data_IF_249540828229
#
_entry.id   IF_249540828229
#
_cell.length_a   1.000
_cell.length_b   1.000
_cell.length_c   1.000
_cell.angle_alpha   90.00
_cell.angle_beta   90.00
_cell.angle_gamma   90.00
#
_symmetry.space_group_name_H-M   'P 1'
#
loop_
_entity.id
_entity.type
_entity.pdbx_description
1 polymer ?
#
# COMPACT_ATOMS: atom_id res chain seq x y z
N UNK A 1 39.19 -10.98 -19.47
CA UNK A 1 39.59 -11.77 -18.45
C UNK A 1 38.86 -11.15 -17.01
N UNK A 2 38.05 -11.70 -15.99
CA UNK A 2 37.56 -11.11 -14.84
C UNK A 2 38.41 -11.15 -13.74
N UNK A 3 38.20 -10.58 -12.91
CA UNK A 3 39.23 -10.86 -12.14
C UNK A 3 38.41 -10.91 -10.63
N UNK A 4 38.96 -11.31 -9.51
CA UNK A 4 38.35 -11.60 -8.40
C UNK A 4 37.19 -10.65 -8.00
N UNK A 5 37.58 -8.95 -7.71
CA UNK A 5 36.87 -8.70 -7.53
C UNK A 5 35.60 -7.87 -8.48
N UNK A 6 35.76 -8.31 -9.74
CA UNK A 6 34.68 -7.90 -10.52
C UNK A 6 33.64 -9.10 -10.58
N UNK A 7 34.27 -9.92 -10.14
CA UNK A 7 33.16 -11.33 -9.93
C UNK A 7 32.57 -11.38 -8.41
N UNK A 8 33.01 -10.51 -7.89
CA UNK A 8 32.96 -10.12 -5.86
C UNK A 8 31.82 -9.54 -6.47
N UNK A 9 31.97 -7.94 -7.14
CA UNK A 9 30.54 -7.38 -6.81
C UNK A 9 29.42 -7.79 -7.90
N UNK A 10 30.06 -8.79 -8.76
CA UNK A 10 29.08 -8.96 -9.62
C UNK A 10 28.02 -9.84 -8.46
N UNK A 11 28.36 -10.96 -7.43
CA UNK A 11 27.38 -11.50 -6.65
C UNK A 11 27.25 -10.58 -5.73
N UNK A 12 27.48 -9.96 -5.02
CA UNK A 12 27.06 -8.85 -4.48
C UNK A 12 26.04 -8.44 -5.22
N UNK A 13 25.92 -7.56 -6.12
CA UNK A 13 24.73 -6.78 -6.92
C UNK A 13 23.40 -8.06 -7.69
N UNK A 14 24.14 -9.42 -7.67
CA UNK A 14 23.41 -10.52 -7.72
C UNK A 14 21.90 -10.82 -6.50
N UNK A 15 22.55 -10.25 -5.29
CA UNK A 15 21.91 -10.62 -4.10
C UNK A 15 20.70 -9.27 -4.11
N UNK A 16 20.89 -7.85 -4.41
CA UNK A 16 19.56 -7.14 -4.53
C UNK A 16 18.23 -8.27 -5.74
N UNK A 17 18.44 -8.72 -6.27
CA UNK A 17 17.73 -9.14 -7.41
C UNK A 17 17.19 -10.41 -6.83
N UNK A 18 15.62 -9.91 -6.38
CA UNK A 18 14.40 -10.76 -5.90
C UNK A 18 14.67 -12.31 -6.77
N UNK A 19 14.46 -12.02 -7.94
CA UNK A 19 14.77 -13.52 -8.79
C UNK A 19 16.11 -14.24 -8.66
N UNK A 20 17.31 -13.79 -8.55
CA UNK A 20 18.00 -14.37 -8.40
C UNK A 20 17.95 -15.13 -6.97
N UNK A 21 17.79 -14.36 -5.65
CA UNK A 21 17.71 -14.71 -4.97
C UNK A 21 17.08 -15.68 -5.04
N UNK A 22 15.80 -15.94 -5.00
CA UNK A 22 14.83 -17.13 -4.79
C UNK A 22 14.90 -17.76 -5.85
N UNK A 23 15.80 -17.89 -7.09
CA UNK A 23 16.47 -19.05 -7.56
C UNK A 23 17.80 -20.05 -6.94
N UNK A 24 18.72 -19.06 -6.59
CA UNK A 24 19.39 -19.67 -5.65
C UNK A 24 19.96 -20.15 -4.17
N UNK A 25 18.81 -19.73 -3.59
CA UNK A 25 17.81 -19.82 -2.05
C UNK A 25 17.22 -20.89 -2.23
N UNK A 26 15.99 -20.86 -3.57
CA UNK A 26 14.93 -21.81 -2.97
C UNK A 26 14.99 -23.40 -3.94
N UNK A 27 16.13 -23.22 -4.77
CA UNK A 27 16.05 -24.39 -5.44
C UNK A 27 17.79 -24.58 -5.57
N UNK A 28 17.57 -26.37 -4.34
CA UNK A 28 19.21 -26.87 -5.02
C UNK A 28 19.45 -26.95 -6.13
N UNK A 29 18.69 -27.28 -7.06
CA UNK A 29 19.25 -27.73 -8.46
C UNK A 29 20.10 -26.52 -9.16
N UNK A 30 20.24 -25.68 -8.50
CA UNK A 30 21.00 -24.39 -9.34
C UNK A 30 22.69 -23.97 -8.70
N UNK A 31 23.17 -25.32 -7.78
CA UNK A 31 24.37 -25.31 -7.47
C UNK A 31 24.70 -26.62 -8.02
N UNK A 32 26.02 -26.55 -8.35
CA UNK A 32 27.09 -25.41 -8.25
C UNK A 32 27.02 -24.27 -9.48
N UNK A 33 27.59 -23.04 -8.71
CA UNK A 33 27.19 -21.87 -9.53
C UNK A 33 28.57 -21.83 -10.40
N UNK A 34 28.57 -21.68 -11.69
CA UNK A 34 29.76 -21.86 -12.29
C UNK A 34 30.01 -20.36 -12.93
N UNK A 35 30.98 -19.85 -12.51
CA UNK A 35 31.12 -18.31 -13.06
C UNK A 35 32.86 -18.49 -13.77
N UNK A 36 32.10 -17.82 -15.28
CA UNK A 36 33.80 -18.00 -15.92
C UNK A 36 34.60 -16.59 -15.90
N UNK A 37 35.90 -16.92 -15.66
CA UNK A 37 36.76 -16.23 -15.72
C UNK A 37 37.09 -15.74 -16.26
N UNK A 38 37.38 -16.49 -17.61
CA UNK A 38 37.76 -16.34 -19.30
C UNK A 38 39.24 -16.29 -19.17
N UNK A 39 39.54 -16.76 -20.60
CA UNK A 39 40.91 -16.58 -21.16
C UNK A 39 41.83 -15.73 -21.56
N UNK A 40 42.97 -14.85 -21.67
CA UNK A 40 43.45 -14.29 -22.70
C UNK A 40 43.79 -14.68 -23.94
N UNK A 41 43.94 -13.82 -24.78
CA UNK A 41 44.31 -14.27 -26.11
C UNK A 41 45.66 -14.22 -26.43
N UNK A 42 46.16 -15.19 -26.92
CA UNK A 42 47.86 -15.20 -27.28
C UNK A 42 48.31 -14.39 -27.84
N UNK A 43 47.75 -13.36 -28.17
CA UNK A 43 47.84 -11.80 -28.11
C UNK A 43 48.10 -10.83 -27.23
N UNK A 44 47.36 -10.94 -26.22
CA UNK A 44 47.37 -10.25 -25.17
C UNK A 44 48.47 -10.91 -24.45
N UNK A 45 48.70 -12.23 -24.13
CA UNK A 45 49.88 -12.60 -22.81
C UNK A 45 51.20 -12.30 -23.78
N UNK A 46 51.18 -12.24 -24.69
CA UNK A 46 52.61 -12.06 -25.56
C UNK A 46 53.04 -10.00 -25.29
N UNK A 47 51.98 -9.20 -25.11
CA UNK A 47 51.65 -7.76 -24.97
C UNK A 47 51.79 -7.68 -23.62
N UNK A 48 50.83 -7.95 -23.20
CA UNK A 48 50.58 -8.14 -21.50
C UNK A 48 51.32 -9.18 -20.12
N UNK A 49 52.22 -10.02 -20.73
CA UNK A 49 52.69 -10.85 -19.57
C UNK A 49 52.46 -10.47 -18.31
N UNK A 50 53.09 -9.24 -17.38
CA UNK A 50 52.83 -9.24 -16.47
C UNK A 50 51.85 -9.14 -16.17
N UNK A 51 50.68 -8.39 -16.26
CA UNK A 51 49.28 -8.22 -15.77
C UNK A 51 48.59 -9.22 -16.00
N UNK A 52 48.90 -10.38 -16.91
CA UNK A 52 48.44 -11.84 -16.84
C UNK A 52 48.79 -12.62 -15.46
N UNK A 53 50.14 -12.38 -15.36
CA UNK A 53 50.43 -13.32 -14.13
C UNK A 53 50.43 -12.35 -12.43
N UNK A 54 49.97 -11.52 -12.71
CA UNK A 54 49.61 -10.91 -11.58
C UNK A 54 48.05 -11.30 -11.71
N UNK A 55 47.21 -11.82 -12.36
CA UNK A 55 45.55 -11.84 -12.50
C UNK A 55 45.59 -13.20 -12.06
N UNK A 56 46.59 -14.45 -12.36
CA UNK A 56 46.40 -15.52 -11.94
C UNK A 56 47.24 -15.37 -10.58
N UNK A 57 47.83 -14.77 -10.04
CA UNK A 57 48.48 -14.87 -8.89
C UNK A 57 47.16 -14.57 -7.78
N UNK A 58 46.66 -13.60 -8.43
CA UNK A 58 45.36 -12.88 -7.61
C UNK A 58 44.12 -14.09 -7.30
N UNK A 59 43.94 -15.24 -8.08
CA UNK A 59 42.96 -16.01 -8.03
C UNK A 59 43.89 -16.93 -7.48
N UNK A 60 45.10 -17.30 -6.97
CA UNK A 60 45.37 -17.89 -5.83
C UNK A 60 45.19 -17.94 -4.89
N UNK A 61 45.32 -16.59 -4.62
CA UNK A 61 44.75 -16.18 -3.22
C UNK A 61 43.11 -16.24 -3.03
N UNK A 62 42.42 -16.47 -3.73
CA UNK A 62 40.63 -16.96 -3.56
C UNK A 62 40.70 -18.22 -2.96
N UNK A 63 40.32 -17.95 -1.69
CA UNK A 63 40.17 -18.95 -0.84
C UNK A 63 38.50 -19.83 -0.40
N UNK A 64 37.56 -18.95 -0.75
CA UNK A 64 36.31 -18.79 -1.02
C UNK A 64 35.78 -19.90 -1.92
N UNK A 65 35.34 -20.65 -2.09
CA UNK A 65 34.98 -21.79 -3.43
C UNK A 65 36.21 -22.55 -4.07
N UNK A 66 36.27 -23.27 -4.94
CA UNK A 66 36.81 -23.97 -5.82
C UNK A 66 37.15 -23.21 -7.11
N UNK A 67 38.77 -22.42 -7.94
CA UNK A 67 39.07 -22.34 -8.92
C UNK A 67 39.40 -23.17 -9.85
N UNK A 68 38.62 -24.14 -11.20
CA UNK A 68 39.47 -24.65 -11.70
C UNK A 68 39.93 -24.45 -12.73
N UNK A 69 41.68 -24.94 -13.06
CA UNK A 69 42.81 -24.40 -13.25
C UNK A 69 43.01 -25.47 -15.32
N UNK A 70 43.38 -24.82 -16.11
CA UNK A 70 44.11 -25.68 -16.82
C UNK A 70 45.15 -25.33 -17.60
N UNK A 71 45.78 -26.13 -17.55
CA UNK A 71 47.64 -26.40 -18.72
C UNK A 71 47.32 -25.36 -20.00
N UNK A 72 47.48 -24.23 -20.17
CA UNK A 72 47.82 -23.40 -21.39
C UNK A 72 48.89 -22.93 -21.86
N UNK A 73 49.18 -23.54 -23.62
CA UNK A 73 50.24 -23.78 -24.06
C UNK A 73 50.42 -22.14 -25.03
N UNK A 74 51.30 -20.88 -24.92
CA UNK A 74 51.32 -20.04 -25.40
C UNK A 74 52.81 -19.84 -26.12
N UNK A 75 52.71 -19.41 -27.15
CA UNK A 75 53.95 -19.70 -27.89
C UNK A 75 54.82 -19.07 -27.39
N UNK A 76 54.82 -17.94 -26.77
CA UNK A 76 55.98 -17.35 -25.81
C UNK A 76 55.82 -18.06 -24.63
N UNK A 77 56.10 -18.76 -24.17
CA UNK A 77 56.21 -19.57 -22.87
C UNK A 77 56.87 -20.90 -23.70
N UNK A 78 58.17 -21.33 -23.06
CA UNK A 78 58.70 -22.79 -23.37
C UNK A 78 57.94 -23.80 -22.14
N UNK A 79 57.04 -23.30 -21.55
CA UNK A 79 55.94 -24.39 -20.22
C UNK A 79 54.74 -23.74 -20.33
N UNK A 80 54.17 -24.95 -20.44
CA UNK A 80 52.27 -24.42 -20.32
C UNK A 80 52.19 -23.97 -18.67
N UNK A 81 50.96 -22.65 -19.10
CA UNK A 81 51.20 -21.92 -17.56
C UNK A 81 49.59 -22.05 -17.54
N UNK A 82 49.60 -22.62 -16.21
CA UNK A 82 48.11 -23.30 -15.59
C UNK A 82 47.21 -21.54 -15.17
N UNK A 83 45.88 -21.60 -15.32
CA UNK A 83 44.99 -20.58 -16.35
C UNK A 83 43.78 -20.81 -15.31
N UNK A 84 43.29 -20.21 -14.83
CA UNK A 84 41.83 -20.10 -13.77
C UNK A 84 40.65 -20.18 -14.93
N UNK A 85 40.17 -20.66 -14.88
CA UNK A 85 39.10 -21.02 -15.92
C UNK A 85 38.00 -20.47 -15.57
N UNK A 86 37.46 -21.08 -14.37
CA UNK A 86 36.15 -20.75 -13.95
C UNK A 86 36.43 -20.86 -12.06
N UNK A 87 35.27 -19.84 -11.47
CA UNK A 87 35.26 -19.99 -10.17
C UNK A 87 33.81 -20.64 -9.88
N UNK A 88 33.57 -21.74 -9.20
CA UNK A 88 33.27 -22.37 -8.91
C UNK A 88 32.18 -22.27 -7.47
N UNK A 89 31.17 -22.22 -6.87
CA UNK A 89 30.21 -22.17 -5.58
C UNK A 89 29.34 -23.10 -5.69
N UNK A 90 29.48 -24.06 -4.54
CA UNK A 90 28.96 -24.85 -4.26
C UNK A 90 28.00 -25.13 -3.59
N UNK A 91 27.73 -23.57 -2.73
CA UNK A 91 26.67 -23.34 -1.38
C UNK A 91 26.35 -22.13 -1.95
N UNK A 92 24.85 -21.48 -1.01
CA UNK A 92 24.90 -20.17 -0.86
C UNK A 92 25.45 -19.63 -0.22
N UNK A 93 25.83 -20.20 1.10
CA UNK A 93 27.15 -20.12 2.37
C UNK A 93 28.53 -19.33 1.41
N UNK A 94 29.06 -20.35 0.48
CA UNK A 94 29.92 -19.60 -0.22
C UNK A 94 29.95 -18.70 -1.09
N UNK A 95 28.57 -18.43 -1.75
CA UNK A 95 28.42 -17.23 -2.67
C UNK A 95 28.40 -15.85 -1.77
N UNK A 96 27.99 -15.80 -0.51
CA UNK A 96 27.52 -15.04 0.32
C UNK A 96 29.43 -14.68 0.81
N UNK A 97 29.61 -15.20 1.38
CA UNK A 97 31.74 -15.53 1.37
C UNK A 97 32.18 -15.16 0.31
N UNK A 98 31.76 -15.69 -0.95
CA UNK A 98 32.71 -15.02 -2.28
C UNK A 98 32.45 -13.14 -2.49
N UNK A 99 31.20 -12.83 -2.20
CA UNK A 99 30.66 -11.85 -2.37
C UNK A 99 31.53 -10.66 -1.41
N UNK A 100 32.13 -11.15 -0.78
CA UNK A 100 32.52 -10.18 0.53
C UNK A 100 32.17 -9.23 0.52
N UNK A 101 30.74 -8.66 0.93
CA UNK A 101 30.08 -7.46 1.51
C UNK A 101 29.04 -8.06 2.28
N UNK A 102 29.24 -6.89 3.28
CA UNK A 102 29.16 -6.84 4.83
C UNK A 102 27.75 -6.77 4.95
N UNK A 103 27.59 -5.87 3.93
CA UNK A 103 25.65 -5.74 3.85
C UNK A 103 24.80 -7.25 3.50
N UNK A 104 25.45 -7.44 2.60
CA UNK A 104 25.30 -8.78 1.96
C UNK A 104 25.19 -9.87 3.03
N UNK A 105 26.66 -10.28 3.67
CA UNK A 105 26.49 -10.96 4.73
C UNK A 105 25.63 -11.31 6.08
N UNK A 106 25.55 -9.52 6.51
CA UNK A 106 24.52 -9.33 7.39
C UNK A 106 23.18 -9.92 7.45
N UNK A 107 22.61 -9.76 6.30
CA UNK A 107 21.46 -10.10 5.44
C UNK A 107 20.97 -11.72 5.30
N UNK A 108 21.84 -11.79 4.59
CA UNK A 108 21.97 -13.59 4.47
C UNK A 108 22.14 -14.04 6.12
N UNK A 109 22.87 -13.68 7.03
CA UNK A 109 22.44 -14.72 8.79
C UNK A 109 21.42 -14.05 9.20
N UNK A 110 20.58 -12.65 8.69
CA UNK A 110 18.88 -12.41 9.22
C UNK A 110 18.41 -13.11 8.88
N UNK A 111 18.32 -13.53 7.40
CA UNK A 111 17.35 -14.33 7.03
C UNK A 111 17.09 -15.81 7.22
N UNK A 112 18.74 -16.35 7.44
CA UNK A 112 18.99 -17.47 7.90
C UNK A 112 18.16 -18.23 8.99
N UNK A 113 18.76 -17.02 10.09
CA UNK A 113 17.82 -16.64 11.85
C UNK A 113 16.14 -17.17 11.40
N UNK A 114 15.55 -16.14 10.45
CA UNK A 114 14.31 -15.97 10.25
C UNK A 114 13.66 -17.16 9.66
N UNK A 115 14.15 -17.92 8.54
CA UNK A 115 13.96 -19.10 7.76
C UNK A 115 13.39 -20.41 8.60
N UNK A 116 14.98 -20.28 9.64
CA UNK A 116 14.17 -21.62 10.74
C UNK A 116 13.78 -21.77 11.44
N UNK A 117 12.64 -20.46 11.38
CA UNK A 117 12.16 -20.73 13.35
C UNK A 117 10.68 -20.35 12.17
N UNK A 118 10.37 -19.96 11.00
CA UNK A 118 9.47 -19.92 9.74
C UNK A 118 9.13 -21.04 9.26
N UNK A 119 7.44 -21.36 9.37
CA UNK A 119 6.77 -22.23 8.43
C UNK A 119 7.05 -21.94 7.31
N UNK A 120 8.11 -22.87 6.37
CA UNK A 120 8.12 -23.02 5.15
C UNK A 120 7.65 -22.51 3.67
N UNK A 121 6.05 -22.69 4.34
CA UNK A 121 5.28 -22.22 3.29
C UNK A 121 5.94 -20.48 3.08
N UNK A 122 6.24 -19.92 3.74
CA UNK A 122 6.55 -18.03 3.62
C UNK A 122 7.95 -17.71 3.35
N UNK A 123 8.50 -19.10 3.31
CA UNK A 123 10.74 -18.77 2.74
C UNK A 123 10.10 -18.22 1.20
N UNK A 124 9.47 -18.47 0.77
CA UNK A 124 9.55 -18.25 -1.09
C UNK A 124 9.10 -16.39 -0.49
N UNK A 125 8.35 -16.23 0.09
CA UNK A 125 7.85 -14.50 0.16
C UNK A 125 9.14 -13.80 0.68
N UNK A 126 9.59 -14.45 1.74
CA UNK A 126 10.72 -13.59 2.41
C UNK A 126 11.88 -13.61 1.71
N UNK A 127 12.20 -14.40 0.50
CA UNK A 127 13.43 -14.47 0.52
C UNK A 127 13.09 -13.60 -0.99
N UNK A 128 12.10 -13.48 -1.70
CA UNK A 128 11.81 -12.52 -2.51
C UNK A 128 11.69 -11.64 -2.35
N UNK A 129 11.24 -10.70 -0.88
CA UNK A 129 10.99 -9.47 -0.72
C UNK A 129 11.59 -9.47 0.70
N UNK A 130 12.97 -8.73 0.14
CA UNK A 130 13.64 -8.27 1.44
C UNK A 130 13.35 -7.21 2.11
N UNK A 131 12.47 -6.68 1.41
CA UNK A 131 12.42 -5.34 2.82
C UNK A 131 10.58 -5.56 3.66
N UNK A 132 10.15 -6.69 3.71
CA UNK A 132 9.41 -7.12 4.96
C UNK A 132 10.26 -7.29 6.15
N UNK A 133 11.49 -7.96 5.62
CA UNK A 133 12.49 -8.06 7.42
C UNK A 133 13.73 -7.05 7.27
N UNK A 134 14.32 -6.25 6.40
CA UNK A 134 15.76 -6.27 6.25
C UNK A 134 15.38 -4.92 7.65
N UNK A 135 14.50 -4.17 7.82
CA UNK A 135 14.20 -3.36 8.35
C UNK A 135 13.68 -3.61 10.08
N UNK A 136 13.28 -4.67 10.29
CA UNK A 136 12.16 -5.28 11.38
C UNK A 136 12.96 -5.96 12.38
N UNK A 137 13.00 -6.15 13.53
CA UNK A 137 13.21 -6.69 14.53
C UNK A 137 13.48 -8.16 13.79
N UNK A 138 13.93 -9.06 14.15
CA UNK A 138 13.88 -10.81 13.19
C UNK A 138 12.94 -11.68 14.03
N UNK A 139 12.60 -11.04 15.09
CA UNK A 139 11.90 -11.20 16.73
C UNK A 139 10.32 -11.20 15.84
N UNK A 140 9.94 -9.94 15.74
CA UNK A 140 8.53 -9.49 14.94
C UNK A 140 8.55 -10.29 13.39
N UNK A 141 9.51 -10.53 12.76
CA UNK A 141 9.06 -11.09 11.87
C UNK A 141 8.59 -12.48 12.04
N UNK A 142 8.92 -13.34 12.90
CA UNK A 142 9.08 -14.57 13.10
C UNK A 142 7.64 -14.73 14.12
N UNK A 143 7.02 -13.16 14.81
CA UNK A 143 5.84 -13.98 15.42
C UNK A 143 5.01 -13.27 15.13
N UNK A 144 5.11 -12.36 13.90
CA UNK A 144 4.54 -12.55 12.31
C UNK A 144 3.71 -13.31 11.75
N UNK A 145 4.63 -14.30 11.53
CA UNK A 145 4.50 -15.34 10.47
C UNK A 145 3.46 -16.32 11.70
N UNK A 146 4.18 -16.99 13.08
CA UNK A 146 3.94 -17.23 13.85
C UNK A 146 2.03 -17.29 13.93
N UNK A 147 2.11 -15.86 14.18
CA UNK A 147 0.68 -15.61 13.99
C UNK A 147 -0.06 -15.81 12.80
N UNK A 148 0.64 -15.44 11.21
CA UNK A 148 0.02 -15.83 10.37
C UNK A 148 -0.22 -17.09 10.32
N UNK A 149 0.03 -18.20 11.16
CA UNK A 149 -0.40 -20.04 10.40
C UNK A 149 -1.26 -19.84 11.46
N UNK A 150 -1.64 -18.93 12.32
CA UNK A 150 -2.90 -19.14 13.09
C UNK A 150 -4.38 -18.51 12.57
N UNK A 151 -4.29 -17.48 12.07
CA UNK A 151 -5.18 -17.06 11.87
C UNK A 151 -6.11 -17.45 10.50
N UNK A 152 -7.46 -17.33 10.53
CA UNK A 152 -8.11 -18.25 9.80
C UNK A 152 -8.86 -16.51 9.52
N UNK A 153 -9.75 -17.03 8.07
CA UNK A 153 -11.11 -16.30 7.41
C UNK A 153 -12.15 -16.28 9.00
N UNK A 154 -12.86 -15.07 9.02
CA UNK A 154 -13.43 -14.84 10.16
C UNK A 154 -13.10 -15.50 11.45
N UNK A 155 -11.93 -15.17 11.81
CA UNK A 155 -11.51 -15.34 13.41
C UNK A 155 -11.49 -14.67 14.14
N UNK A 156 -11.76 -13.24 13.67
CA UNK A 156 -12.48 -12.74 14.93
C UNK A 156 -13.21 -11.63 14.88
N UNK A 157 -14.54 -12.69 14.55
CA UNK A 157 -15.96 -13.05 15.08
C UNK A 157 -16.07 -11.12 15.59
N UNK A 158 -16.30 -10.41 14.89
CA UNK A 158 -16.41 -8.70 14.96
C UNK A 158 -15.52 -8.24 16.59
N UNK A 159 -14.64 -9.14 16.26
CA UNK A 159 -13.74 -8.65 17.88
C UNK A 159 -12.50 -7.25 17.03
N UNK A 160 -11.92 -6.26 17.42
CA UNK A 160 -11.10 -5.89 17.32
C UNK A 160 -9.55 -6.30 17.13
N UNK A 161 -8.80 -6.22 16.09
CA UNK A 161 -7.67 -6.61 15.66
C UNK A 161 -6.65 -6.91 16.99
N UNK A 162 -6.86 -5.84 17.48
CA UNK A 162 -5.67 -6.07 18.71
C UNK A 162 -6.08 -7.15 20.10
N UNK A 163 -7.26 -7.48 19.82
CA UNK A 163 -7.41 -8.43 20.72
C UNK A 163 -6.73 -9.76 20.35
N UNK A 164 -6.77 -9.69 19.10
CA UNK A 164 -6.13 -11.32 18.75
C UNK A 164 -4.87 -11.33 18.50
N UNK A 165 -4.13 -10.32 19.18
CA UNK A 165 -2.35 -10.21 19.54
C UNK A 165 -2.46 -11.01 21.00
N UNK A 166 -3.51 -11.72 21.45
CA UNK A 166 -3.25 -12.58 22.79
C UNK A 166 -2.69 -13.72 22.85
N UNK A 167 -1.65 -13.28 22.11
CA UNK A 167 -0.42 -14.90 22.30
C UNK A 167 1.21 -14.38 22.02
N UNK A 168 1.14 -13.58 22.77
CA UNK A 168 2.52 -13.12 22.92
C UNK A 168 3.35 -11.45 22.49
N UNK A 169 2.17 -11.31 21.49
CA UNK A 169 2.81 -9.96 20.75
C UNK A 169 2.16 -9.06 21.42
N UNK A 170 2.40 -7.62 21.66
CA UNK A 170 1.80 -6.74 21.96
C UNK A 170 0.02 -6.02 21.96
N UNK A 171 -0.54 -5.48 21.75
CA UNK A 171 -1.88 -4.92 21.52
C UNK A 171 -1.89 -4.23 20.19
N UNK A 172 -0.91 -3.72 20.09
CA UNK A 172 -0.28 -2.65 18.93
C UNK A 172 0.51 -3.32 17.57
N UNK A 173 0.53 -4.78 17.98
CA UNK A 173 1.76 -5.86 16.78
C UNK A 173 0.56 -5.74 15.89
N UNK A 174 -0.48 -6.18 15.26
CA UNK A 174 -1.10 -6.22 14.10
C UNK A 174 -1.51 -5.26 13.73
N UNK A 175 -1.34 -4.29 14.10
CA UNK A 175 -1.35 -3.01 13.55
C UNK A 175 -0.55 -2.06 12.80
N UNK A 176 0.66 -2.53 13.80
CA UNK A 176 2.51 -2.38 13.47
C UNK A 176 2.87 -2.93 11.66
N UNK A 177 1.76 -4.20 11.91
CA UNK A 177 2.53 -5.27 10.97
C UNK A 177 1.37 -5.55 9.87
N UNK A 178 0.17 -5.01 9.85
CA UNK A 178 -0.82 -5.22 8.68
C UNK A 178 0.04 -5.46 7.39
N UNK A 179 0.84 -4.92 7.22
CA UNK A 179 1.37 -5.03 5.30
C UNK A 179 1.67 -6.17 5.73
N UNK A 180 2.81 -6.39 6.76
CA UNK A 180 3.39 -8.04 6.78
C UNK A 180 2.28 -9.46 6.58
N UNK A 181 1.44 -9.22 7.89
CA UNK A 181 0.46 -9.88 7.96
C UNK A 181 -0.29 -10.02 6.60
N UNK A 182 -1.06 -9.41 5.56
CA UNK A 182 -1.81 -9.48 4.58
C UNK A 182 -0.73 -10.00 3.67
N UNK A 183 0.19 -10.16 3.66
CA UNK A 183 1.40 -10.70 2.54
C UNK A 183 1.21 -12.24 2.87
N UNK A 184 1.46 -12.59 4.07
CA UNK A 184 1.74 -13.55 4.99
C UNK A 184 0.60 -14.76 4.72
N UNK A 185 -0.90 -13.95 5.04
CA UNK A 185 -2.29 -14.26 4.90
C UNK A 185 -2.27 -14.65 3.31
N UNK A 186 -1.75 -13.94 1.92
CA UNK A 186 -2.20 -14.37 0.95
C UNK A 186 -1.53 -15.46 0.62
N UNK A 187 -0.50 -15.83 0.95
CA UNK A 187 0.57 -16.57 1.04
C UNK A 187 -0.26 -18.14 1.08
N UNK A 188 -1.16 -18.21 2.24
CA UNK A 188 -2.26 -19.37 2.91
C UNK A 188 -3.38 -19.13 2.00
N UNK A 189 -3.88 -17.82 2.02
CA UNK A 189 -5.28 -17.82 1.09
C UNK A 189 -5.19 -17.54 0.09
N UNK A 190 -4.41 -17.78 -1.39
CA UNK A 190 -4.11 -17.35 -2.48
C UNK A 190 -4.33 -15.93 -2.89
N UNK A 191 -3.96 -14.70 -2.07
CA UNK A 191 -4.42 -13.51 -2.30
C UNK A 191 -6.10 -12.36 -1.26
N UNK A 192 -6.65 -13.42 -0.69
CA UNK A 192 -7.99 -13.29 -0.53
C UNK A 192 -7.74 -12.27 0.35
N UNK A 193 -6.59 -11.91 1.26
CA UNK A 193 -6.32 -10.87 2.42
C UNK A 193 -6.18 -9.45 1.77
N UNK A 194 -5.40 -9.57 0.86
CA UNK A 194 -4.84 -8.57 0.00
C UNK A 194 -6.30 -8.09 -0.84
N UNK A 195 -7.11 -8.60 -0.97
CA UNK A 195 -8.02 -8.81 -2.19
C UNK A 195 -9.28 -7.96 -1.43
N UNK A 196 -9.79 -8.14 -0.21
CA UNK A 196 -10.75 -8.11 0.56
C UNK A 196 -10.52 -7.23 1.52
N UNK A 197 -9.34 -6.70 2.24
CA UNK A 197 -8.35 -6.15 3.12
C UNK A 197 -8.45 -6.77 4.56
N UNK A 198 -6.88 -6.59 5.26
CA UNK A 198 -7.10 -7.40 6.31
C UNK A 198 -8.40 -7.88 7.36
N UNK A 199 -8.88 -6.65 7.90
CA UNK A 199 -10.00 -6.68 8.46
C UNK A 199 -11.32 -7.13 8.19
N UNK A 200 -11.57 -6.74 7.05
CA UNK A 200 -12.74 -7.67 6.36
C UNK A 200 -12.05 -9.42 6.16
N UNK A 201 -10.89 -9.58 5.91
CA UNK A 201 -10.91 -10.92 5.85
C UNK A 201 -11.11 -11.49 7.06
N UNK A 202 -10.32 -11.30 8.18
CA UNK A 202 -10.70 -12.15 9.61
C UNK A 202 -12.32 -11.74 9.78
N UNK A 203 -12.91 -11.00 9.74
CA UNK A 203 -14.02 -10.42 10.34
C UNK A 203 -13.78 -9.31 11.35
N UNK A 204 -12.87 -8.83 11.48
CA UNK A 204 -12.34 -8.39 12.38
C UNK A 204 -13.15 -7.18 12.95
N UNK A 205 -13.64 -6.57 14.06
CA UNK A 205 -14.56 -5.23 14.07
C UNK A 205 -13.39 -3.95 13.58
N UNK A 206 -13.94 -3.29 12.48
CA UNK A 206 -13.20 -2.14 12.32
C UNK A 206 -13.13 -1.26 13.03
N UNK A 207 -12.17 -0.88 14.19
CA UNK A 207 -12.41 0.33 15.21
C UNK A 207 -12.03 1.92 14.60
N UNK A 208 -12.39 1.38 12.71
CA UNK A 208 -11.77 2.79 12.02
C UNK A 208 -13.32 2.85 11.31
N UNK A 209 -14.33 2.10 11.78
CA UNK A 209 -15.70 2.35 11.29
C UNK A 209 -16.17 3.82 11.79
N UNK A 210 -15.85 4.73 10.99
CA UNK A 210 -16.25 6.16 10.75
C UNK A 210 -17.40 6.80 11.65
N UNK A 211 -17.32 7.01 12.49
CA UNK A 211 -18.26 8.10 13.28
C UNK A 211 -19.26 9.08 12.63
N UNK A 212 -20.28 8.87 12.66
CA UNK A 212 -21.32 10.13 11.88
C UNK A 212 -22.55 10.54 12.40
N UNK A 213 -22.82 11.84 12.90
CA UNK A 213 -23.68 12.03 13.10
C UNK A 213 -25.00 12.05 12.70
N UNK A 214 -26.09 11.55 13.06
CA UNK A 214 -27.24 11.49 12.50
C UNK A 214 -27.92 12.29 12.85
N UNK A 215 -28.68 13.36 12.59
CA UNK A 215 -29.96 13.85 13.10
C UNK A 215 -31.03 14.03 12.16
N UNK A 216 -32.46 13.71 13.06
CA UNK A 216 -33.45 14.27 12.02
C UNK A 216 -33.98 15.41 11.81
N UNK A 217 -34.45 16.07 10.18
CA UNK A 217 -34.56 17.71 10.18
C UNK A 217 -36.39 17.45 10.42
N UNK A 218 -36.96 16.75 10.61
CA UNK A 218 -38.17 16.39 10.74
C UNK A 218 -38.50 15.68 12.57
N UNK A 219 -39.64 15.70 12.98
CA UNK A 219 -39.76 15.63 14.42
C UNK A 219 -40.17 14.32 14.11
N UNK A 220 -39.95 13.21 15.22
CA UNK A 220 -40.82 12.11 14.84
C UNK A 220 -39.65 11.02 14.21
N UNK A 221 -39.34 11.16 13.73
CA UNK A 221 -38.57 10.07 12.11
C UNK A 221 -37.58 9.33 13.61
N UNK A 222 -36.96 10.10 14.35
CA UNK A 222 -36.13 9.36 15.36
C UNK A 222 -36.65 9.44 16.48
N UNK A 223 -36.10 8.64 18.19
CA UNK A 223 -36.23 8.48 18.90
C UNK A 223 -35.42 9.59 20.00
N UNK A 224 -34.20 10.36 19.13
CA UNK A 224 -33.18 11.15 19.77
C UNK A 224 -33.17 12.00 18.87
N UNK A 225 -32.73 13.22 19.42
CA UNK A 225 -32.53 14.38 18.62
C UNK A 225 -31.56 14.71 17.98
N UNK A 226 -30.51 13.70 18.24
CA UNK A 226 -29.06 13.89 17.16
C UNK A 226 -28.44 12.28 18.04
N UNK A 227 -28.08 11.29 17.08
CA UNK A 227 -27.04 10.16 17.38
C UNK A 227 -25.98 10.19 16.62
N UNK A 228 -24.68 9.71 17.16
CA UNK A 228 -23.69 8.99 16.56
C UNK A 228 -23.88 7.28 16.40
N UNK A 229 -23.46 7.19 15.11
CA UNK A 229 -23.59 5.64 14.95
C UNK A 229 -22.56 5.28 14.35
N UNK A 230 -21.88 4.15 13.62
CA UNK A 230 -20.57 4.14 12.54
C UNK A 230 -21.27 4.38 11.45
N UNK A 231 -21.10 4.20 10.22
CA UNK A 231 -20.93 3.83 9.17
C UNK A 231 -21.20 2.47 8.85
N UNK A 232 -20.57 1.54 9.37
CA UNK A 232 -20.91 0.25 9.06
C UNK A 232 -22.61 -0.44 9.50
N UNK A 233 -23.04 0.38 10.78
CA UNK A 233 -23.72 0.41 11.09
C UNK A 233 -25.32 0.69 10.49
N UNK A 234 -24.82 2.07 9.92
CA UNK A 234 -25.31 3.03 8.94
C UNK A 234 -26.12 2.22 7.86
N UNK A 235 -24.62 1.14 7.47
CA UNK A 235 -24.84 0.33 6.29
C UNK A 235 -26.18 -0.62 6.40
N UNK A 236 -26.40 -1.16 7.43
CA UNK A 236 -27.01 -1.95 8.00
C UNK A 236 -28.56 -1.54 8.07
N UNK A 237 -29.11 -0.28 8.58
CA UNK A 237 -30.34 0.48 9.36
C UNK A 237 -30.99 1.13 8.16
N UNK A 238 -32.18 0.34 7.98
CA UNK A 238 -33.28 1.20 7.24
C UNK A 238 -33.44 2.44 8.18
N UNK A 239 -33.03 3.86 7.78
CA UNK A 239 -33.50 5.29 8.12
C UNK A 239 -34.93 5.15 7.90
N UNK A 240 -36.03 5.78 8.93
CA UNK A 240 -37.53 5.85 8.54
C UNK A 240 -37.28 7.41 8.09
N UNK A 241 -37.06 7.54 6.97
CA UNK A 241 -36.93 8.67 6.13
C UNK A 241 -36.88 8.47 4.96
N UNK A 242 -37.79 9.84 3.72
CA UNK A 242 -37.83 9.20 1.98
C UNK A 242 -36.24 9.94 1.78
N UNK A 243 -35.78 11.04 2.51
CA UNK A 243 -34.58 11.89 2.01
C UNK A 243 -33.54 11.63 2.89
N UNK A 244 -32.08 11.77 2.19
CA UNK A 244 -30.90 11.12 3.49
C UNK A 244 -30.69 12.23 2.93
N UNK A 245 -30.11 13.58 3.52
CA UNK A 245 -28.82 14.53 3.46
C UNK A 245 -27.54 14.35 3.43
N UNK A 246 -26.10 14.13 3.36
CA UNK A 246 -25.24 13.86 3.71
C UNK A 246 -24.21 15.31 3.28
N UNK A 247 -23.38 15.33 4.52
CA UNK A 247 -23.10 16.71 5.01
C UNK A 247 -21.47 16.27 5.10
N UNK A 248 -20.56 16.85 4.14
CA UNK A 248 -19.21 16.19 5.00
C UNK A 248 -19.02 16.56 6.12
N UNK A 249 -19.17 17.88 6.78
CA UNK A 249 -18.34 18.79 7.87
C UNK A 249 -19.78 18.47 8.68
N UNK A 250 -19.39 17.93 10.03
CA UNK A 250 -20.54 18.06 11.59
C UNK A 250 -20.74 19.80 11.55
N UNK A 251 -19.84 20.69 11.43
CA UNK A 251 -19.98 22.23 11.91
C UNK A 251 -21.48 22.48 11.18
N UNK A 252 -21.10 22.24 10.00
CA UNK A 252 -22.51 22.18 9.07
C UNK A 252 -23.88 22.30 9.88
N UNK A 253 -24.00 21.63 10.53
CA UNK A 253 -25.15 21.34 11.25
C UNK A 253 -26.14 22.96 11.66
N UNK A 254 -25.81 23.59 12.10
CA UNK A 254 -26.38 25.27 12.67
C UNK A 254 -26.87 25.49 11.18
N UNK A 255 -26.79 25.17 9.73
CA UNK A 255 -27.16 25.39 8.34
C UNK A 255 -28.33 24.57 8.02
N UNK A 256 -28.82 23.76 8.28
CA UNK A 256 -29.59 22.55 8.06
C UNK A 256 -30.70 22.93 8.36
N UNK A 257 -32.27 23.75 7.60
CA UNK A 257 -33.42 24.07 8.07
C UNK A 257 -33.85 22.59 8.35
N UNK A 258 -35.27 23.13 9.18
CA UNK A 258 -36.18 21.51 9.18
C UNK A 258 -36.51 21.33 7.81
N UNK A 259 -36.54 20.23 7.33
CA UNK A 259 -37.12 19.21 6.75
C UNK A 259 -37.75 18.59 6.74
N UNK A 260 -38.83 18.13 5.88
CA UNK A 260 -39.88 17.23 5.72
C UNK A 260 -39.43 15.74 5.62
N UNK A 261 -39.60 15.07 6.48
CA UNK A 261 -39.29 13.37 6.31
C UNK A 261 -37.34 13.13 5.53
N UNK A 262 -36.99 13.61 6.32
CA UNK A 262 -35.32 13.87 5.92
C UNK A 262 -34.52 13.78 7.31
N UNK A 263 -33.49 12.78 7.05
CA UNK A 263 -32.21 12.99 8.47
C UNK A 263 -31.08 13.37 7.32
N UNK A 264 -30.69 14.23 8.20
CA UNK A 264 -29.17 14.50 7.60
C UNK A 264 -27.98 13.49 8.27
N UNK A 265 -27.11 13.19 7.46
CA UNK A 265 -26.02 12.24 8.45
C UNK A 265 -24.88 13.34 7.94
N UNK A 266 -23.95 13.80 8.89
CA UNK A 266 -22.81 14.33 9.04
C UNK A 266 -21.55 13.97 9.08
N UNK A 267 -20.57 14.54 8.59
CA UNK A 267 -19.25 13.89 9.23
C UNK A 267 -18.40 12.93 8.45
N UNK A 268 -19.37 12.52 7.14
CA UNK A 268 -19.15 11.38 6.64
C UNK A 268 -17.37 11.01 6.22
N UNK A 269 -16.66 12.27 6.19
CA UNK A 269 -15.22 12.01 6.11
C UNK A 269 -14.74 11.36 4.69
N UNK A 270 -14.13 10.86 4.99
CA UNK A 270 -13.13 9.82 3.39
C UNK A 270 -14.26 8.76 3.21
N UNK A 271 -15.23 8.42 4.05
CA UNK A 271 -15.61 7.28 4.10
C UNK A 271 -17.24 7.38 3.52
N UNK A 272 -17.32 7.24 2.32
CA UNK A 272 -18.43 6.96 1.70
C UNK A 272 -19.21 5.85 1.54
N UNK A 273 -18.50 4.31 1.09
CA UNK A 273 -18.52 3.42 0.58
C UNK A 273 -20.06 2.80 1.05
N UNK A 274 -20.66 3.19 2.44
CA UNK A 274 -21.76 2.62 3.07
C UNK A 274 -22.92 3.45 2.17
N UNK A 275 -22.77 4.45 1.37
CA UNK A 275 -23.46 4.84 0.45
C UNK A 275 -24.65 3.81 -0.65
N UNK A 276 -23.39 2.76 -0.73
CA UNK A 276 -23.88 1.80 -1.38
C UNK A 276 -25.06 0.92 -1.13
N UNK A 277 -25.09 0.78 0.59
CA UNK A 277 -25.99 -0.28 1.26
C UNK A 277 -27.40 0.00 0.22
N UNK A 278 -27.89 -0.80 -0.29
CA UNK A 278 -28.78 -1.43 -0.24
C UNK A 278 -30.19 -0.71 0.67
N UNK A 279 -30.23 -0.71 1.73
CA UNK A 279 -30.81 0.41 2.79
C UNK A 279 -31.62 1.62 2.47
N UNK A 280 -30.78 1.98 1.57
CA UNK A 280 -30.66 3.73 0.40
C UNK A 280 -31.30 3.59 -0.46
N UNK A 281 -31.78 2.49 -1.42
CA UNK A 281 -32.06 2.02 -2.88
C UNK A 281 -33.64 2.74 -2.99
N UNK A 282 -34.34 2.90 -1.99
CA UNK A 282 -35.94 4.17 -2.54
C UNK A 282 -35.71 5.04 -1.74
N UNK A 283 -34.65 5.54 -1.13
CA UNK A 283 -34.31 7.10 -0.83
C UNK A 283 -33.82 7.99 -2.02
N UNK A 284 -34.66 9.33 -1.39
CA UNK A 284 -33.76 10.20 -2.54
C UNK A 284 -32.40 10.79 -1.53
N UNK A 285 -31.34 10.78 -1.85
CA UNK A 285 -30.15 11.25 -1.82
C UNK A 285 -29.33 12.84 -2.25
N UNK A 286 -28.96 13.29 -1.08
CA UNK A 286 -28.16 14.54 -1.43
C UNK A 286 -26.72 14.73 -1.08
N UNK A 287 -25.69 15.05 -1.75
CA UNK A 287 -24.48 15.41 -0.59
C UNK A 287 -24.29 16.76 -0.95
N UNK A 288 -23.50 17.46 0.32
CA UNK A 288 -22.93 18.43 0.20
C UNK A 288 -22.08 18.74 0.93
N UNK A 289 -20.79 18.85 0.30
CA UNK A 289 -19.39 19.00 0.94
C UNK A 289 -19.08 20.44 0.49
N UNK A 290 -17.32 20.71 0.74
CA UNK A 290 -16.46 21.57 0.83
C UNK A 290 -16.79 21.87 -0.98
N UNK A 291 -16.27 23.19 -1.70
CA UNK A 291 -16.15 23.84 -2.81
C UNK A 291 -14.43 23.58 -3.11
N UNK A 292 -13.55 22.65 -2.76
CA UNK A 292 -12.38 22.40 -3.25
C UNK A 292 -12.28 21.09 -4.03
N UNK A 293 -10.89 20.69 -4.34
CA UNK A 293 -10.58 19.32 -4.99
C UNK A 293 -11.03 18.39 -4.10
N UNK A 294 -10.94 18.42 -2.83
CA UNK A 294 -11.01 16.91 -1.93
C UNK A 294 -12.54 16.91 -1.86
N UNK A 295 -13.65 17.91 -1.87
CA UNK A 295 -14.63 17.51 -1.82
C UNK A 295 -15.43 17.24 -2.90
N UNK A 296 -15.25 17.89 -4.33
CA UNK A 296 -15.32 17.17 -5.18
C UNK A 296 -14.76 15.89 -5.92
N UNK A 297 -13.87 15.43 -4.93
CA UNK A 297 -13.63 14.13 -5.43
C UNK A 297 -14.21 13.29 -4.53
N UNK A 298 -14.50 13.84 -3.26
CA UNK A 298 -15.70 12.75 -2.60
C UNK A 298 -17.11 12.85 -2.67
N UNK A 299 -17.55 13.60 -3.70
CA UNK A 299 -18.77 13.93 -4.69
C UNK A 299 -18.73 12.53 -5.66
N UNK A 300 -17.27 12.33 -6.09
CA UNK A 300 -17.44 11.42 -7.29
C UNK A 300 -17.61 10.31 -6.55
N UNK A 301 -16.73 9.84 -5.36
CA UNK A 301 -16.87 8.94 -4.96
C UNK A 301 -17.93 8.19 -4.40
N UNK A 302 -19.00 9.23 -3.85
CA UNK A 302 -20.63 9.15 -3.34
C UNK A 302 -21.04 8.57 -4.80
N UNK A 303 -20.78 9.60 -5.69
CA UNK A 303 -21.49 8.96 -6.82
C UNK A 303 -21.55 7.54 -8.05
N UNK A 304 -20.31 7.46 -7.39
CA UNK A 304 -19.93 5.89 -8.11
C UNK A 304 -20.75 5.17 -6.65
N UNK A 305 -20.97 5.60 -5.84
CA UNK A 305 -22.05 4.04 -4.91
C UNK A 305 -23.10 4.63 -5.16
N UNK A 306 -24.02 5.70 -5.56
CA UNK A 306 -25.08 6.23 -5.82
C UNK A 306 -25.24 7.30 -7.08
N UNK A 307 -25.29 6.48 -8.29
CA UNK A 307 -25.66 7.47 -9.43
C UNK A 307 -26.43 8.54 -9.53
N UNK A 308 -27.63 8.20 -8.45
CA UNK A 308 -28.82 9.26 -8.57
C UNK A 308 -28.50 10.67 -7.44
N UNK A 309 -27.77 10.32 -6.75
CA UNK A 309 -27.72 11.16 -6.34
C UNK A 309 -27.49 13.17 -6.52
N UNK A 310 -28.43 13.53 -5.71
CA UNK A 310 -27.98 15.29 -5.92
C UNK A 310 -27.10 15.80 -5.84
N UNK A 311 -26.17 16.29 -6.29
CA UNK A 311 -24.75 17.62 -5.03
C UNK A 311 -25.72 18.89 -5.20
N UNK A 312 -24.89 19.14 -4.05
CA UNK A 312 -26.06 20.31 -3.08
C UNK A 312 -24.95 21.45 -3.45
N UNK A 313 -25.31 22.76 -3.64
CA UNK A 313 -24.46 23.65 -3.13
C UNK A 313 -22.57 23.75 -3.36
N UNK A 314 -22.36 22.92 -4.27
CA UNK A 314 -21.11 22.56 -4.87
C UNK A 314 -20.89 22.83 -6.50
N UNK A 315 -21.22 23.98 -6.80
CA UNK A 315 -21.15 24.51 -8.16
C UNK A 315 -20.58 25.75 -8.35
N UNK A 316 -20.00 26.13 -9.96
CA UNK A 316 -19.60 26.99 -10.23
C UNK A 316 -20.08 28.92 -10.18
N UNK A 317 -20.93 28.76 -9.84
CA UNK A 317 -21.79 29.90 -10.23
C UNK A 317 -21.91 30.69 -8.38
N UNK A 318 -22.46 29.57 -7.58
CA UNK A 318 -21.63 29.73 -6.14
C UNK A 318 -20.16 29.96 -5.85
N UNK A 319 -19.29 29.08 -6.07
CA UNK A 319 -17.98 29.37 -5.64
C UNK A 319 -17.64 31.04 -6.29
N UNK A 320 -17.68 31.27 -7.46
CA UNK A 320 -17.34 32.35 -7.74
C UNK A 320 -18.17 33.79 -7.10
N UNK A 321 -19.50 33.70 -6.78
CA UNK A 321 -20.24 34.73 -6.13
C UNK A 321 -19.69 35.01 -4.28
N UNK A 322 -19.20 34.12 -4.16
CA UNK A 322 -18.29 34.17 -2.74
C UNK A 322 -16.85 33.92 -2.27
N UNK A 323 -16.27 33.57 -3.41
CA UNK A 323 -14.87 32.95 -3.38
C UNK A 323 -14.16 34.53 -2.69
N UNK A 324 -14.58 35.99 -3.43
CA UNK A 324 -13.90 36.98 -3.07
C UNK A 324 -13.40 37.08 -1.81
N UNK A 325 -14.46 36.89 -0.85
CA UNK A 325 -14.94 36.81 0.04
C UNK A 325 -14.45 35.64 1.29
N UNK A 326 -13.97 34.81 1.10
CA UNK A 326 -14.36 33.71 2.04
C UNK A 326 -13.38 32.04 0.92
N UNK A 327 -12.81 31.84 -0.19
CA UNK A 327 -11.85 31.70 -0.71
C UNK A 327 -10.34 31.64 -0.33
N UNK A 328 -10.05 30.17 0.12
CA UNK A 328 -8.70 30.69 0.43
C UNK A 328 -7.66 29.63 -0.45
N UNK A 329 -6.34 29.33 -0.38
CA UNK A 329 -5.68 28.60 -1.03
C UNK A 329 -5.56 27.23 -0.76
N UNK A 330 -5.64 26.43 -1.47
CA UNK A 330 -5.42 24.55 -1.27
C UNK A 330 -4.32 24.53 -1.01
N UNK A 331 -3.54 23.96 -0.12
CA UNK A 331 -2.61 23.19 -0.23
C UNK A 331 -1.62 22.19 -0.61
N UNK A 332 -2.47 21.15 -0.71
CA UNK A 332 -2.36 20.23 -1.54
C UNK A 332 -3.63 19.67 -2.46
N UNK A 333 -3.56 19.62 -4.00
CA UNK A 333 -4.97 19.60 -4.64
C UNK A 333 -5.11 17.78 -4.51
N UNK A 334 -6.45 17.21 -4.54
CA UNK A 334 -6.82 15.82 -4.40
C UNK A 334 -6.04 15.08 -5.55
N UNK A 335 -5.91 15.49 -6.50
CA UNK A 335 -5.73 14.90 -8.06
C UNK A 335 -4.95 15.61 -8.72
N UNK A 336 -4.58 15.21 -9.80
CA UNK A 336 -4.13 16.22 -10.92
C UNK A 336 -5.40 15.99 -12.22
N UNK A 337 -5.32 14.83 -11.98
CA UNK A 337 -6.78 14.37 -13.01
C UNK A 337 -7.83 14.75 -12.50
N UNK A 338 -8.98 14.70 -13.07
CA UNK A 338 -10.45 14.79 -12.73
C UNK A 338 -10.87 13.48 -12.30
N UNK A 339 -11.38 13.79 -11.44
CA UNK A 339 -12.34 12.27 -10.47
C UNK A 339 -13.11 11.62 -11.29
N UNK A 340 -12.39 10.32 -11.74
CA UNK A 340 -14.28 9.50 -11.92
C UNK A 340 -15.06 9.40 -11.30
N UNK A 341 -16.18 9.57 -12.29
CA UNK A 341 -17.68 9.93 -11.39
C UNK A 341 -18.34 10.99 -11.45
N UNK A 342 -17.64 12.31 -11.74
CA UNK A 342 -18.26 13.60 -11.37
C UNK A 342 -18.72 13.68 -13.06
N UNK A 343 -20.08 14.40 -12.52
CA UNK A 343 -20.63 15.34 -14.29
C UNK A 343 -19.70 16.10 -15.01
N UNK A 344 -20.34 16.42 -16.26
CA UNK A 344 -19.53 17.24 -17.00
C UNK A 344 -19.29 18.55 -16.34
N UNK A 345 -20.60 18.99 -15.84
CA UNK A 345 -20.20 20.51 -15.13
C UNK A 345 -19.58 20.60 -13.87
N UNK A 346 -19.56 19.57 -13.43
CA UNK A 346 -19.07 19.34 -12.06
C UNK A 346 -17.29 19.02 -11.80
N UNK A 347 -16.72 18.37 -13.39
CA UNK A 347 -16.13 17.89 -13.86
C UNK A 347 -14.89 19.23 -14.50
N UNK A 348 -16.05 20.39 -15.09
CA UNK A 348 -15.22 21.52 -15.40
C UNK A 348 -14.45 22.40 -14.38
N UNK A 349 -15.93 22.36 -13.22
CA UNK A 349 -15.82 22.92 -11.82
C UNK A 349 -14.85 22.13 -11.17
N UNK A 350 -14.42 21.33 -10.96
CA UNK A 350 -12.93 20.71 -10.49
C UNK A 350 -11.37 21.35 -11.30
N UNK A 351 -11.53 21.30 -12.57
CA UNK A 351 -10.83 22.05 -13.23
C UNK A 351 -10.70 23.47 -13.46
N UNK A 352 -11.70 23.93 -12.77
CA UNK A 352 -11.51 25.31 -12.63
C UNK A 352 -10.31 25.71 -10.98
N UNK A 353 -11.80 25.04 -10.03
CA UNK A 353 -10.83 25.57 -8.65
C UNK A 353 -9.52 24.90 -8.73
N UNK A 354 -8.94 23.69 -9.19
CA UNK A 354 -7.25 23.50 -9.12
C UNK A 354 -6.93 24.47 -10.02
N UNK A 355 -6.80 25.46 -10.79
CA UNK A 355 -5.90 26.52 -11.28
C UNK A 355 -6.22 27.64 -10.64
N UNK A 356 -7.00 27.70 -9.61
CA UNK A 356 -7.18 29.40 -8.75
C UNK A 356 -5.77 28.79 -7.74
N UNK A 357 -5.40 30.05 -7.43
CA UNK A 357 -4.76 30.55 -6.12
C UNK A 357 -5.39 29.91 -4.78
N UNK A 358 -6.45 30.53 -4.80
CA UNK A 358 -7.36 30.10 -3.65
C UNK A 358 -8.59 29.52 -4.42
N UNK A 359 -8.53 28.11 -4.25
CA UNK A 359 -9.40 27.33 -4.97
C UNK A 359 -10.22 26.47 -4.10
N UNK A 360 -10.07 26.88 -2.77
CA UNK A 360 -11.24 26.59 -1.33
C UNK A 360 -12.00 26.64 -0.86
N UNK A 361 -13.47 26.67 -0.43
CA UNK A 361 -13.97 27.68 -0.05
C UNK A 361 -14.94 26.30 0.33
N UNK A 362 -14.66 26.56 1.94
CA UNK A 362 -15.24 25.36 3.26
C UNK A 362 -16.96 25.74 3.51
N UNK A 363 -17.38 24.69 3.49
CA UNK A 363 -19.15 24.49 3.73
C UNK A 363 -19.81 26.15 4.56
N UNK A 364 -18.92 25.59 6.06
CA UNK A 364 -19.40 26.96 7.01
C UNK A 364 -19.01 28.12 6.35
N UNK A 365 -18.41 28.81 5.38
CA UNK A 365 -18.23 30.23 4.92
C UNK A 365 -19.63 30.64 4.03
N UNK A 366 -20.33 29.54 3.74
CA UNK A 366 -21.73 30.00 2.70
C UNK A 366 -22.60 30.51 3.22
N UNK A 367 -23.41 31.62 3.25
CA UNK A 367 -24.60 32.14 4.13
C UNK A 367 -25.28 31.62 4.13
N UNK A 368 -25.43 31.31 5.31
CA UNK A 368 -26.93 30.72 5.87
C UNK A 368 -28.47 30.92 5.13
N UNK A 369 -28.72 31.27 4.61
CA UNK A 369 -30.13 31.68 3.94
C UNK A 369 -29.41 31.22 2.37
N UNK A 370 -28.65 30.98 1.96
CA UNK A 370 -28.63 30.44 0.97
C UNK A 370 -28.41 28.69 0.71
N UNK A 371 -27.91 28.15 1.68
CA UNK A 371 -27.68 27.11 1.85
C UNK A 371 -29.24 26.55 2.89
N UNK A 372 -30.14 27.57 3.31
CA UNK A 372 -31.61 27.01 3.56
C UNK A 372 -32.36 27.02 2.51
N UNK A 373 -32.07 27.79 1.61
CA UNK A 373 -33.06 28.32 0.27
C UNK A 373 -33.15 27.02 -0.53
N UNK A 374 -31.37 26.45 -0.67
CA UNK A 374 -31.29 25.13 -1.60
C UNK A 374 -32.14 24.23 -1.01
N UNK A 375 -31.24 24.03 0.36
CA UNK A 375 -31.73 22.63 1.11
C UNK A 375 -33.60 22.76 1.12
N UNK A 376 -34.26 23.80 1.45
CA UNK A 376 -35.29 23.70 1.27
C UNK A 376 -36.22 23.84 -0.23
N UNK A 377 -35.34 23.75 -0.92
CA UNK A 377 -36.07 23.83 -2.62
C UNK A 377 -35.33 22.09 -2.76
N UNK A 378 -34.82 21.80 -2.52
CA UNK A 378 -34.10 20.22 -2.54
C UNK A 378 -34.95 19.39 -2.01
N UNK A 379 -35.78 19.69 -0.74
CA UNK A 379 -36.44 18.72 0.20
C UNK A 379 -37.86 19.22 -0.03
N UNK A 380 -38.23 20.05 -0.89
CA UNK A 380 -39.90 19.91 -1.42
C UNK A 380 -39.86 19.45 -2.77
N UNK A 381 -38.92 19.31 -3.09
CA UNK A 381 -39.53 18.25 -4.77
C UNK A 381 -39.53 16.79 -4.86
N UNK A 382 -40.40 16.54 -3.72
CA UNK A 382 -40.76 15.17 -3.50
C UNK A 382 -41.82 14.99 -4.25
#
# INVERSE_FOLDING_TARGET
>A
MYSPDELREKLARQWDSAKLRAERLLSPGNWPLCLPIGKPSTKIFAEQTQRVLQHVQRWRQVAVGHVEWEAVSYRASDTPVLMPLRWILNSPSEWINAAADPVVSREFRLLEGIIEQVNPIFHPLLVKHRSLWRHKDPQGVISAATLACRLEPGCAKGLPLRLLSGQGVDTKFIENNISLLTRLLDVRFSGEASEQGLTTFLDAFDESSHWVLVVPLSPGLLPFKKCRVTTAELAETTLPASQVLVVENEQCLHHLPALSDTIAILGCGLDVQWLSSSVLDEKRVAYWGDMDSWGLLMLARARRCRPTLDALLMNRELFEQYASHSAVPEPVIAKEAVPDGLLNEEADFYRYLTRLPCGRLEQEFLPVGIAEEVLLRWGKES
#
